data_IF_906315482613
#
_entry.id   IF_906315482613
#
_cell.length_a   1.000
_cell.length_b   1.000
_cell.length_c   1.000
_cell.angle_alpha   90.00
_cell.angle_beta   90.00
_cell.angle_gamma   90.00
#
_symmetry.space_group_name_H-M   'P 1'
#
loop_
_entity.id
_entity.type
_entity.pdbx_description
1 polymer ?
#
# COMPACT_ATOMS: atom_id res chain seq x y z
N UNK A 1 23.13 17.48 -19.26
CA UNK A 1 22.13 16.83 -19.91
C UNK A 1 20.75 16.80 -19.14
N UNK A 2 20.81 16.64 -17.61
CA UNK A 2 19.30 17.16 -16.54
C UNK A 2 18.93 18.19 -17.02
N UNK A 3 19.34 18.82 -17.61
CA UNK A 3 18.75 20.14 -18.16
C UNK A 3 17.52 20.42 -19.25
N UNK A 4 18.26 19.06 -20.16
CA UNK A 4 17.29 18.31 -21.04
C UNK A 4 16.52 17.50 -21.10
N UNK A 5 16.12 17.29 -19.98
CA UNK A 5 15.30 16.32 -19.47
C UNK A 5 14.22 17.30 -18.60
N UNK A 6 14.97 18.25 -17.84
CA UNK A 6 13.77 19.67 -17.74
C UNK A 6 13.03 20.44 -18.36
N UNK A 7 13.45 20.24 -19.74
CA UNK A 7 12.79 21.07 -21.03
C UNK A 7 11.22 20.51 -21.31
N UNK A 8 10.36 21.71 -22.05
CA UNK A 8 8.89 21.32 -22.21
C UNK A 8 9.20 20.79 -23.76
N UNK A 9 9.63 21.46 -24.42
CA UNK A 9 10.46 21.64 -25.98
C UNK A 9 11.66 21.24 -26.11
N UNK A 10 11.92 19.40 -26.66
CA UNK A 10 12.94 19.58 -26.77
C UNK A 10 13.09 18.21 -28.27
N UNK A 11 14.08 17.72 -29.06
CA UNK A 11 14.08 17.42 -30.17
C UNK A 11 13.98 15.71 -29.12
N UNK A 12 12.84 14.77 -29.62
CA UNK A 12 12.30 13.60 -29.19
C UNK A 12 13.71 12.59 -28.75
N UNK A 13 14.77 12.26 -29.75
CA UNK A 13 15.89 11.99 -29.49
C UNK A 13 16.89 12.30 -28.88
N UNK A 14 17.27 13.51 -28.30
CA UNK A 14 17.90 14.12 -27.22
C UNK A 14 17.16 13.86 -25.98
N UNK A 15 16.30 13.78 -25.99
CA UNK A 15 15.47 13.61 -24.66
C UNK A 15 15.62 12.25 -24.23
N UNK A 16 15.34 11.17 -25.30
CA UNK A 16 15.40 9.81 -25.00
C UNK A 16 16.94 9.84 -24.61
N UNK A 17 17.61 9.79 -25.20
CA UNK A 17 19.19 9.73 -24.99
C UNK A 17 19.45 10.09 -23.75
N UNK A 18 18.87 11.30 -22.87
CA UNK A 18 19.11 12.27 -21.95
C UNK A 18 18.51 11.31 -20.89
N UNK A 19 17.23 10.83 -20.85
CA UNK A 19 17.18 10.06 -19.81
C UNK A 19 17.74 8.37 -19.51
N UNK A 20 17.99 8.21 -21.00
CA UNK A 20 19.24 6.21 -20.59
C UNK A 20 20.22 6.69 -20.25
N UNK A 21 20.50 7.86 -20.19
CA UNK A 21 22.26 8.45 -19.76
C UNK A 21 21.82 8.40 -18.35
N UNK A 22 21.31 9.03 -17.98
CA UNK A 22 20.70 9.66 -16.19
C UNK A 22 20.48 8.45 -15.52
N UNK A 23 19.14 7.34 -15.92
CA UNK A 23 19.21 6.31 -15.63
C UNK A 23 20.76 5.75 -15.52
N UNK A 24 21.44 5.65 -15.99
CA UNK A 24 22.79 4.58 -16.19
C UNK A 24 23.81 5.47 -15.54
N UNK A 25 23.48 6.37 -14.81
CA UNK A 25 24.26 7.15 -14.07
C UNK A 25 23.38 7.04 -12.65
N UNK A 26 22.37 6.81 -12.33
CA UNK A 26 21.79 6.48 -11.57
C UNK A 26 22.61 4.97 -10.67
N UNK A 27 21.99 3.95 -11.75
CA UNK A 27 22.71 2.53 -11.58
C UNK A 27 24.05 2.23 -11.47
N UNK A 28 24.98 3.19 -11.72
CA UNK A 28 26.59 3.37 -11.81
C UNK A 28 27.37 3.51 -10.44
N UNK A 29 26.44 4.38 -9.88
CA UNK A 29 26.83 5.43 -8.50
C UNK A 29 26.22 6.02 -7.50
N UNK A 30 26.56 5.85 -6.11
CA UNK A 30 26.23 6.52 -5.05
C UNK A 30 25.86 7.82 -5.08
N UNK A 31 26.90 8.44 -5.61
CA UNK A 31 27.40 9.85 -5.95
C UNK A 31 26.53 10.47 -7.19
N UNK A 32 26.39 9.91 -8.30
CA UNK A 32 26.04 10.22 -9.66
C UNK A 32 24.18 10.13 -9.09
N UNK A 33 23.54 9.26 -8.64
CA UNK A 33 22.51 9.06 -8.02
C UNK A 33 22.20 10.56 -7.00
N UNK A 34 22.88 10.76 -6.09
CA UNK A 34 22.78 12.39 -5.06
C UNK A 34 22.48 13.24 -6.59
N UNK A 35 23.20 13.25 -6.95
CA UNK A 35 23.63 14.29 -8.33
C UNK A 35 21.97 14.16 -9.51
N UNK A 36 22.31 13.56 -9.70
CA UNK A 36 20.51 13.13 -10.76
C UNK A 36 19.14 13.28 -9.50
N UNK A 37 19.18 12.92 -8.65
CA UNK A 37 18.18 13.10 -7.32
C UNK A 37 17.95 15.00 -7.31
N UNK A 38 19.66 15.55 -7.40
CA UNK A 38 19.11 17.24 -7.15
C UNK A 38 18.62 17.80 -8.33
N UNK A 39 18.94 17.01 -9.17
CA UNK A 39 18.83 18.33 -10.61
C UNK A 39 17.54 17.82 -11.51
N UNK A 40 17.23 16.29 -11.30
CA UNK A 40 15.79 15.60 -12.18
C UNK A 40 14.83 15.89 -11.27
N UNK A 41 13.95 17.12 -11.39
CA UNK A 41 12.53 16.69 -10.46
C UNK A 41 11.39 15.78 -11.06
N UNK A 42 11.06 15.38 -9.86
CA UNK A 42 9.95 13.90 -9.98
C UNK A 42 8.84 14.66 -11.30
N UNK A 43 8.36 15.68 -10.55
CA UNK A 43 7.07 16.56 -11.32
C UNK A 43 7.48 16.39 -12.95
N UNK A 44 8.86 16.63 -13.56
CA UNK A 44 8.97 16.26 -14.73
C UNK A 44 9.48 15.41 -15.25
N UNK A 45 9.72 14.30 -14.46
CA UNK A 45 9.50 12.97 -15.05
C UNK A 45 8.28 12.34 -15.07
N UNK A 46 6.84 12.94 -14.41
CA UNK A 46 5.48 12.55 -14.56
C UNK A 46 5.27 13.19 -15.89
N UNK A 47 5.67 14.67 -16.12
CA UNK A 47 5.63 15.21 -17.14
C UNK A 47 5.56 14.19 -18.59
N UNK A 48 6.94 13.45 -18.29
CA UNK A 48 7.47 12.68 -19.40
C UNK A 48 6.22 11.75 -19.80
N UNK A 49 6.29 10.68 -19.06
CA UNK A 49 4.48 10.05 -19.08
C UNK A 49 3.69 10.06 -19.65
N UNK A 50 3.51 11.89 -19.74
CA UNK A 50 1.75 12.30 -19.82
C UNK A 50 2.19 12.27 -21.57
N UNK A 51 3.17 12.62 -22.15
CA UNK A 51 3.23 12.56 -23.65
C UNK A 51 3.07 11.38 -24.37
N UNK A 52 2.71 11.29 -25.67
CA UNK A 52 2.00 10.01 -26.49
C UNK A 52 3.22 9.12 -27.29
N UNK A 53 4.57 9.40 -26.70
CA UNK A 53 5.79 9.17 -27.26
C UNK A 53 6.30 8.04 -26.01
N UNK A 54 5.93 6.77 -26.80
CA UNK A 54 6.21 5.20 -25.90
C UNK A 54 7.18 5.04 -25.69
N UNK A 55 8.49 5.50 -26.25
CA UNK A 55 9.50 5.39 -26.03
C UNK A 55 10.53 6.65 -24.79
N UNK A 56 9.87 7.58 -24.72
CA UNK A 56 10.15 8.76 -24.02
C UNK A 56 9.42 8.30 -22.58
N UNK A 57 8.03 7.89 -22.51
CA UNK A 57 7.58 7.27 -21.30
C UNK A 57 7.98 6.06 -20.99
N UNK A 58 8.55 4.90 -21.78
CA UNK A 58 9.48 4.16 -21.18
C UNK A 58 10.81 4.73 -19.95
N UNK A 59 11.51 5.14 -20.75
CA UNK A 59 12.73 5.91 -20.61
C UNK A 59 12.71 6.99 -19.15
N UNK A 60 11.28 7.42 -18.91
CA UNK A 60 11.10 8.08 -18.19
C UNK A 60 10.64 7.16 -17.02
N UNK A 61 10.08 6.34 -17.21
CA UNK A 61 9.69 5.41 -16.56
C UNK A 61 10.74 4.34 -15.77
N UNK A 62 11.92 4.10 -16.45
CA UNK A 62 13.08 3.46 -16.35
C UNK A 62 13.84 4.35 -15.71
N UNK A 63 14.06 5.48 -15.18
CA UNK A 63 15.18 6.42 -14.47
C UNK A 63 13.85 6.76 -13.26
N UNK A 64 12.39 6.85 -13.36
CA UNK A 64 11.75 6.56 -12.16
C UNK A 64 12.36 5.24 -11.33
N UNK A 65 12.20 4.06 -11.93
CA UNK A 65 12.23 3.03 -11.14
C UNK A 65 13.94 2.79 -10.97
N UNK A 66 14.97 3.43 -11.48
CA UNK A 66 16.61 3.41 -11.23
C UNK A 66 16.26 4.50 -9.77
N UNK A 67 15.85 5.67 -9.58
CA UNK A 67 16.30 6.40 -8.58
C UNK A 67 14.89 5.88 -7.39
N UNK A 68 14.11 4.82 -7.67
CA UNK A 68 13.59 4.12 -6.25
C UNK A 68 13.87 3.10 -5.77
N UNK A 69 14.99 2.25 -6.68
CA UNK A 69 15.56 1.13 -6.11
C UNK A 69 16.78 1.57 -5.47
N UNK A 70 17.97 2.90 -6.19
CA UNK A 70 18.82 3.72 -5.59
C UNK A 70 18.87 3.64 -3.95
N UNK A 71 17.45 4.29 -3.86
CA UNK A 71 16.97 4.81 -3.06
C UNK A 71 16.91 4.22 -1.21
N UNK A 72 17.22 4.56 -0.08
CA UNK A 72 16.72 4.22 0.93
C UNK A 72 15.29 3.80 1.67
N UNK A 73 15.19 3.28 2.36
CA UNK A 73 13.80 2.71 2.52
C UNK A 73 12.97 4.23 3.31
N UNK A 74 13.12 4.96 3.85
CA UNK A 74 12.59 6.09 4.13
C UNK A 74 12.50 7.05 3.38
N UNK A 75 13.52 7.50 2.06
CA UNK A 75 13.02 8.15 1.02
C UNK A 75 12.72 7.68 0.13
N UNK A 76 12.59 6.49 -0.10
CA UNK A 76 11.65 5.47 -1.18
C UNK A 76 10.05 5.56 -0.81
N UNK A 77 9.80 5.96 0.59
CA UNK A 77 8.46 5.86 0.97
C UNK A 77 8.32 7.47 0.64
N UNK A 78 9.30 8.00 1.20
CA UNK A 78 8.56 9.68 0.31
C UNK A 78 8.51 10.10 -0.82
N UNK A 79 9.48 9.45 -1.80
CA UNK A 79 9.10 9.53 -3.12
C UNK A 79 8.14 8.66 -3.28
N UNK A 80 7.71 7.60 -3.13
CA UNK A 80 6.38 6.85 -3.39
C UNK A 80 4.85 7.61 -3.09
N UNK A 81 5.42 7.94 -1.95
CA UNK A 81 4.11 9.33 -1.60
C UNK A 81 4.09 10.49 -2.41
N UNK A 82 4.81 11.39 -2.79
CA UNK A 82 5.43 12.40 -3.58
C UNK A 82 4.37 11.69 -4.91
N UNK A 83 5.12 10.61 -5.61
CA UNK A 83 3.88 10.06 -7.07
C UNK A 83 2.60 9.82 -6.91
N UNK A 84 2.37 9.11 -5.59
CA UNK A 84 1.07 8.74 -5.13
C UNK A 84 0.10 10.31 -5.63
N UNK A 85 0.57 11.72 -4.66
CA UNK A 85 -0.23 12.57 -4.43
C UNK A 85 -0.15 13.67 -5.52
N UNK A 86 0.98 13.29 -7.03
CA UNK A 86 1.32 13.59 -8.52
C UNK A 86 0.25 12.93 -9.28
N UNK A 87 -0.72 11.73 -8.85
CA UNK A 87 -1.65 11.00 -9.65
C UNK A 87 -0.77 10.32 -10.46
N UNK A 88 0.57 9.67 -10.28
CA UNK A 88 0.74 8.85 -11.03
C UNK A 88 0.23 7.37 -11.76
N UNK A 89 -0.44 6.97 -10.55
CA UNK A 89 -1.42 5.56 -10.95
C UNK A 89 -2.27 5.62 -11.74
N UNK A 90 -3.11 6.63 -12.18
CA UNK A 90 -4.01 7.67 -12.61
C UNK A 90 -3.29 7.82 -14.21
N UNK A 91 -1.93 8.51 -13.95
CA UNK A 91 -1.28 8.64 -15.55
C UNK A 91 -0.85 6.71 -15.80
N UNK A 92 -0.17 6.41 -15.22
CA UNK A 92 0.23 4.80 -15.79
C UNK A 92 -1.01 3.78 -16.73
N UNK A 93 -2.40 3.85 -15.58
CA UNK A 93 -3.47 3.73 -16.26
C UNK A 93 -4.14 4.18 -17.25
N UNK A 94 -4.19 5.58 -17.54
CA UNK A 94 -5.30 6.07 -18.62
C UNK A 94 -3.83 6.09 -19.52
N UNK A 95 -2.68 6.63 -19.92
CA UNK A 95 -1.67 6.79 -21.09
C UNK A 95 -0.99 5.51 -21.34
N UNK A 96 -0.63 4.50 -20.47
CA UNK A 96 0.37 3.16 -20.73
C UNK A 96 -0.39 2.01 -20.94
N UNK A 97 -1.78 1.72 -19.62
CA UNK A 97 -2.44 0.24 -19.91
C UNK A 97 -3.88 0.76 -20.25
N UNK A 98 -4.27 1.74 -20.63
CA UNK A 98 -5.52 1.40 -21.76
C UNK A 98 -5.20 2.29 -23.07
N UNK A 99 -3.45 2.04 -23.62
CA UNK A 99 -3.39 2.78 -24.36
C UNK A 99 -3.65 1.97 -25.74
N UNK A 100 -3.65 2.32 -26.92
CA UNK A 100 -4.64 1.50 -28.41
C UNK A 100 -3.11 1.03 -28.87
N UNK A 101 -1.70 1.49 -27.97
CA UNK A 101 -1.33 1.33 -29.24
C UNK A 101 -0.16 -0.42 -28.25
N UNK A 102 0.15 -1.51 -28.76
CA UNK A 102 0.87 -2.54 -27.56
C UNK A 102 1.71 -1.82 -26.69
N UNK A 103 1.97 -2.81 -25.81
CA UNK A 103 2.99 -2.17 -24.70
C UNK A 103 3.96 -3.37 -24.83
N UNK A 104 5.28 -2.58 -25.07
CA UNK A 104 6.44 -3.39 -25.10
C UNK A 104 6.83 -3.43 -23.44
N UNK A 105 7.56 -5.14 -23.56
CA UNK A 105 8.34 -6.07 -22.82
C UNK A 105 9.04 -5.12 -21.29
N UNK A 106 9.98 -3.99 -21.95
CA UNK A 106 10.73 -3.20 -21.29
C UNK A 106 9.46 -2.09 -20.36
N UNK A 107 8.50 -1.63 -20.77
CA UNK A 107 7.59 -0.85 -20.04
C UNK A 107 6.64 -1.47 -19.21
N UNK A 108 6.47 -2.96 -19.41
CA UNK A 108 5.78 -3.84 -18.81
C UNK A 108 6.58 -4.34 -17.60
N UNK A 109 7.89 -4.71 -17.46
CA UNK A 109 8.76 -5.06 -16.70
C UNK A 109 9.16 -3.78 -15.55
N UNK A 110 9.22 -2.23 -16.27
CA UNK A 110 8.86 -1.49 -14.81
C UNK A 110 7.69 -1.11 -14.27
N UNK A 111 6.76 -1.46 -14.88
CA UNK A 111 5.51 -1.65 -14.13
C UNK A 111 5.04 -2.67 -12.92
N UNK A 112 6.20 -3.65 -13.41
CA UNK A 112 6.55 -4.57 -12.37
C UNK A 112 7.10 -4.49 -11.20
N UNK A 113 8.42 -4.19 -11.50
CA UNK A 113 9.28 -3.36 -10.80
C UNK A 113 8.33 -2.30 -9.54
N UNK A 114 7.75 -1.04 -10.50
CA UNK A 114 7.09 -0.33 -9.10
C UNK A 114 6.11 -1.10 -8.27
N UNK A 115 5.18 -1.94 -9.43
CA UNK A 115 3.82 -2.60 -8.15
C UNK A 115 4.57 -3.49 -7.22
N UNK A 116 6.26 -4.11 -7.36
CA UNK A 116 6.82 -4.82 -6.16
C UNK A 116 7.28 -3.55 -5.22
N UNK A 117 7.91 -2.38 -5.76
CA UNK A 117 8.14 -1.51 -4.94
C UNK A 117 7.12 -1.03 -4.11
N UNK A 118 6.27 -0.81 -4.84
CA UNK A 118 4.74 -0.28 -3.87
C UNK A 118 4.48 -1.19 -2.90
N UNK A 119 4.45 -2.51 -2.99
CA UNK A 119 3.93 -3.72 -2.19
C UNK A 119 4.69 -3.80 -0.99
N UNK A 120 6.18 -3.80 -1.48
CA UNK A 120 6.95 -3.78 -0.19
C UNK A 120 7.21 -3.03 0.58
N UNK A 121 6.49 -1.42 0.29
CA UNK A 121 6.53 -0.04 1.45
C UNK A 121 5.59 -0.86 2.49
N UNK A 122 5.00 -2.03 2.56
CA UNK A 122 3.89 -2.67 3.62
C UNK A 122 4.54 -3.61 4.51
N UNK A 123 5.69 -3.65 4.02
CA UNK A 123 6.58 -4.51 4.63
C UNK A 123 6.89 -4.50 5.99
N UNK A 124 7.48 -3.02 6.38
CA UNK A 124 7.91 -2.72 7.75
C UNK A 124 7.01 -2.98 8.74
N UNK A 125 5.10 -2.33 8.30
CA UNK A 125 3.71 -2.97 8.85
C UNK A 125 3.65 -4.17 9.30
N UNK A 126 3.59 -5.18 8.21
CA UNK A 126 3.59 -6.17 7.97
C UNK A 126 4.49 -7.28 9.21
N UNK A 127 5.78 -6.54 9.71
CA UNK A 127 6.63 -7.23 10.69
C UNK A 127 6.65 -6.60 12.23
N UNK A 128 5.75 -5.29 12.33
CA UNK A 128 6.16 -4.65 13.26
C UNK A 128 4.86 -5.32 14.42
N UNK A 129 5.07 -6.05 15.44
CA UNK A 129 3.79 -6.85 15.91
C UNK A 129 3.72 -5.39 17.06
N UNK A 130 2.03 -5.84 17.38
CA UNK A 130 1.26 -4.59 18.04
C UNK A 130 1.26 -4.81 19.55
N UNK A 131 2.39 -3.61 20.04
CA UNK A 131 2.44 -3.52 21.66
C UNK A 131 0.87 -3.22 22.50
N UNK A 132 0.58 -4.18 23.29
CA UNK A 132 -0.43 -4.05 24.11
C UNK A 132 -0.21 -3.16 25.22
N UNK A 133 1.13 -2.91 25.47
CA UNK A 133 1.25 -1.55 26.26
C UNK A 133 1.08 0.18 25.71
N UNK A 134 0.85 -0.03 24.13
CA UNK A 134 0.90 1.31 23.30
C UNK A 134 -0.61 1.76 23.16
N UNK A 135 -0.51 2.88 24.03
CA UNK A 135 -2.17 3.57 24.32
C UNK A 135 -2.95 3.95 22.55
N UNK A 136 -1.59 4.20 21.80
CA UNK A 136 -2.29 4.92 20.34
C UNK A 136 -2.61 3.38 19.55
N UNK A 137 -1.98 2.28 20.05
CA UNK A 137 -2.37 0.75 18.94
C UNK A 137 -3.73 0.40 19.62
N UNK A 138 -3.46 0.67 21.02
CA UNK A 138 -4.79 0.01 21.31
C UNK A 138 -6.25 0.80 21.32
N UNK A 139 -6.22 2.27 20.88
CA UNK A 139 -7.23 2.96 20.65
C UNK A 139 -7.39 2.65 19.07
N UNK A 140 -6.61 2.09 18.27
CA UNK A 140 -7.38 1.86 16.97
C UNK A 140 -7.69 0.49 17.33
N UNK A 141 -7.67 -0.06 18.02
CA UNK A 141 -8.28 -1.27 18.10
C UNK A 141 -10.01 -0.92 18.80
N UNK A 142 -9.69 -0.26 19.79
CA UNK A 142 -11.39 0.36 20.66
C UNK A 142 -11.94 0.74 19.43
N UNK A 143 -11.34 1.40 18.49
CA UNK A 143 -12.32 2.30 17.20
C UNK A 143 -13.51 1.72 16.73
N UNK A 144 -12.48 0.12 16.29
CA UNK A 144 -13.43 -0.49 15.56
C UNK A 144 -14.47 -1.40 16.50
N UNK A 145 -14.46 -1.54 17.54
CA UNK A 145 -15.56 -1.56 18.49
C UNK A 145 -16.70 -0.32 18.50
N UNK A 146 -16.36 0.57 18.69
CA UNK A 146 -16.68 1.86 17.78
C UNK A 146 -17.45 2.51 16.96
N UNK A 147 -16.62 2.32 15.71
CA UNK A 147 -17.21 2.23 14.07
C UNK A 147 -18.60 1.10 14.60
N UNK A 148 -18.44 -0.28 14.77
CA UNK A 148 -19.82 -1.21 15.19
C UNK A 148 -20.67 -1.09 15.64
N UNK A 149 -20.75 -0.65 16.92
CA UNK A 149 -21.63 -0.91 17.64
C UNK A 149 -22.09 0.60 18.68
N UNK A 150 -21.65 2.07 18.06
CA UNK A 150 -21.78 3.53 18.49
C UNK A 150 -22.86 3.69 18.82
N UNK A 151 -24.25 2.71 18.04
CA UNK A 151 -25.97 3.14 18.21
C UNK A 151 -26.47 2.42 19.14
N UNK A 152 -25.31 1.62 20.42
CA UNK A 152 -25.81 1.38 21.02
C UNK A 152 -24.75 1.76 22.43
N UNK A 153 -24.04 2.86 22.19
CA UNK A 153 -23.22 3.36 23.30
C UNK A 153 -24.37 4.81 23.83
N UNK A 154 -24.98 5.76 23.22
CA UNK A 154 -25.97 6.52 23.76
C UNK A 154 -27.08 5.80 24.66
N UNK A 155 -27.30 4.57 25.07
CA UNK A 155 -27.85 4.33 26.22
C UNK A 155 -26.80 4.32 27.74
N UNK A 156 -25.81 4.43 27.45
CA UNK A 156 -24.66 3.71 28.23
C UNK A 156 -23.74 4.95 28.80
N UNK A 157 -24.30 6.17 28.75
CA UNK A 157 -23.68 7.62 29.78
C UNK A 157 -24.55 7.62 31.06
N UNK A 158 -25.35 6.59 31.55
CA UNK A 158 -25.66 6.12 33.09
C UNK A 158 -24.04 5.39 33.73
N UNK A 159 -23.67 5.75 34.42
CA UNK A 159 -22.99 5.53 35.65
C UNK A 159 -22.90 3.69 35.62
N UNK A 160 -22.08 3.25 34.90
CA UNK A 160 -21.56 1.70 34.98
C UNK A 160 -20.63 1.93 35.97
N UNK A 161 -20.10 1.28 37.10
CA UNK A 161 -18.79 0.38 37.33
C UNK A 161 -17.76 0.24 36.39
N UNK A 162 -16.80 0.13 36.75
CA UNK A 162 -15.60 0.15 36.06
C UNK A 162 -15.72 -1.33 35.42
N UNK A 163 -15.62 -2.70 36.57
CA UNK A 163 -15.83 -4.09 35.97
C UNK A 163 -17.03 -4.40 34.80
N UNK A 164 -18.31 -3.74 34.92
CA UNK A 164 -19.68 -4.08 34.33
C UNK A 164 -18.71 -2.94 32.63
N UNK A 165 -18.06 -1.90 32.45
CA UNK A 165 -17.49 -1.63 31.40
C UNK A 165 -17.03 -2.37 31.02
N UNK A 166 -15.42 -3.30 31.52
CA UNK A 166 -15.00 -3.98 30.39
C UNK A 166 -15.26 -5.10 30.41
N UNK A 167 -16.34 -5.96 31.10
CA UNK A 167 -17.23 -7.14 30.79
C UNK A 167 -18.43 -6.91 29.60
N UNK A 168 -18.49 -5.52 28.90
CA UNK A 168 -19.08 -5.23 27.97
C UNK A 168 -18.14 -4.62 26.77
N UNK A 169 -17.12 -4.38 27.14
CA UNK A 169 -15.78 -4.67 25.69
C UNK A 169 -15.48 -6.46 25.54
N UNK A 170 -15.63 -6.55 26.49
CA UNK A 170 -15.20 -8.07 26.12
C UNK A 170 -16.16 -8.62 25.37
N UNK A 171 -17.64 -8.51 25.67
CA UNK A 171 -18.54 -8.82 24.91
C UNK A 171 -18.33 -8.49 23.49
N UNK A 172 -18.18 -7.40 23.19
CA UNK A 172 -18.66 -6.60 22.01
C UNK A 172 -17.27 -7.22 21.42
N UNK A 173 -15.77 -7.18 21.58
CA UNK A 173 -14.78 -7.81 20.73
C UNK A 173 -14.85 -9.30 20.37
N UNK A 174 -15.71 -9.98 21.61
CA UNK A 174 -16.39 -11.49 20.62
C UNK A 174 -17.35 -11.18 20.03
N UNK A 175 -17.72 -10.62 20.17
CA UNK A 175 -19.00 -10.28 19.03
C UNK A 175 -18.45 -9.32 17.65
N UNK A 176 -16.96 -9.23 17.20
CA UNK A 176 -16.57 -9.15 16.36
C UNK A 176 -15.62 -9.81 15.97
N UNK A 177 -15.83 -11.25 16.44
CA UNK A 177 -14.73 -12.40 16.30
C UNK A 177 -13.43 -12.65 16.32
N UNK A 178 -12.87 -11.47 17.27
CA UNK A 178 -11.57 -11.77 18.29
C UNK A 178 -11.43 -12.19 18.75
N UNK A 179 -10.51 -13.92 18.81
CA UNK A 179 -10.17 -14.66 19.91
C UNK A 179 -9.88 -13.88 21.16
N UNK A 180 -8.78 -13.49 21.36
CA UNK A 180 -8.61 -12.66 22.50
C UNK A 180 -9.24 -11.39 22.81
N UNK A 181 -10.64 -11.77 23.30
CA UNK A 181 -11.49 -10.99 23.28
C UNK A 181 -11.62 -9.79 24.66
N UNK A 182 -10.69 -10.68 25.71
CA UNK A 182 -10.49 -9.83 27.29
C UNK A 182 -9.17 -8.71 26.91
N UNK A 183 -8.40 -8.69 25.42
CA UNK A 183 -7.40 -7.88 25.29
C UNK A 183 -6.95 -8.70 23.67
N UNK A 184 -7.68 -7.72 22.54
CA UNK A 184 -7.54 -8.32 21.38
C UNK A 184 -6.00 -7.69 20.73
N UNK A 185 -5.60 -6.62 20.77
CA UNK A 185 -3.97 -6.57 21.07
C UNK A 185 -2.73 -7.24 20.97
N UNK A 186 -3.67 -8.66 21.46
CA UNK A 186 -2.65 -9.56 21.76
C UNK A 186 -2.95 -10.52 20.26
N UNK A 187 -3.56 -10.46 19.30
CA UNK A 187 -4.35 -11.01 17.99
C UNK A 187 -3.46 -10.33 17.07
N UNK A 188 -2.71 -9.30 17.32
CA UNK A 188 -1.56 -8.63 16.25
C UNK A 188 -0.41 -8.98 16.56
N UNK A 189 0.21 -9.90 17.59
CA UNK A 189 1.23 -9.98 18.11
C UNK A 189 2.31 -10.71 17.35
N UNK A 190 1.80 -11.75 16.61
CA UNK A 190 2.09 -12.69 15.30
C UNK A 190 3.15 -11.65 14.32
N UNK A 191 4.03 -12.24 14.13
CA UNK A 191 4.68 -11.24 12.68
C UNK A 191 5.28 -12.69 11.66
N UNK A 192 5.00 -12.53 10.09
CA UNK A 192 3.71 -12.07 9.94
C UNK A 192 2.76 -12.46 9.89
N UNK A 193 1.24 -12.31 10.08
CA UNK A 193 1.31 -10.35 9.86
C UNK A 193 1.03 -9.39 10.83
N UNK A 194 2.13 -8.39 11.10
CA UNK A 194 1.97 -8.11 12.89
C UNK A 194 0.81 -6.73 12.58
N UNK A 195 1.10 -5.52 12.24
CA UNK A 195 0.04 -4.27 12.14
C UNK A 195 -0.94 -4.22 11.38
N UNK A 196 0.01 -4.41 10.29
CA UNK A 196 -0.81 -4.81 9.03
C UNK A 196 -2.33 -4.80 8.54
N UNK A 197 -2.91 -5.98 9.21
CA UNK A 197 -4.06 -6.16 9.60
C UNK A 197 -5.04 -5.19 10.36
N UNK A 198 -4.44 -4.79 11.32
CA UNK A 198 -5.09 -3.47 12.27
C UNK A 198 -5.19 -2.79 10.66
N UNK A 199 -4.35 -1.84 10.12
CA UNK A 199 -4.56 -0.86 9.24
C UNK A 199 -5.35 -1.60 8.07
N UNK A 200 -5.46 -2.49 7.85
CA UNK A 200 -6.68 -2.97 6.84
C UNK A 200 -7.98 -2.74 7.07
N UNK A 201 -8.41 -3.33 8.31
CA UNK A 201 -9.25 -2.97 9.39
C UNK A 201 -9.74 -1.59 9.64
N UNK A 202 -9.02 -1.11 10.07
CA UNK A 202 -9.73 0.75 10.15
C UNK A 202 -9.52 1.14 8.98
N UNK A 203 -8.77 0.57 7.81
CA UNK A 203 -9.17 1.39 6.26
C UNK A 203 -10.60 0.79 6.35
N UNK A 204 -11.17 -0.38 5.87
CA UNK A 204 -12.71 -0.81 6.15
C UNK A 204 -13.41 -0.22 6.32
N UNK A 205 -13.35 0.08 8.07
CA UNK A 205 -14.66 0.85 8.83
C UNK A 205 -14.70 2.18 8.53
N UNK A 206 -13.16 2.87 8.30
CA UNK A 206 -13.51 4.35 7.65
C UNK A 206 -13.53 4.52 6.71
N UNK A 207 -13.26 3.74 5.34
CA UNK A 207 -13.63 4.27 4.09
C UNK A 207 -15.14 3.55 3.71
N UNK A 208 -15.56 2.41 4.33
CA UNK A 208 -16.63 1.32 3.76
C UNK A 208 -17.30 1.80 4.99
N UNK A 209 -17.69 2.02 5.87
CA UNK A 209 -18.80 1.94 7.31
C UNK A 209 -19.74 1.21 6.81
N UNK A 210 -20.78 1.63 6.42
CA UNK A 210 -21.86 0.80 5.92
C UNK A 210 -21.90 -0.82 5.66
N UNK A 211 -20.70 -0.87 5.02
CA UNK A 211 -20.66 -2.30 4.68
C UNK A 211 -19.86 -3.07 5.62
N UNK A 212 -18.97 -2.49 6.87
CA UNK A 212 -18.06 -2.59 7.81
C UNK A 212 -19.32 -3.04 8.64
N UNK A 213 -20.43 -2.27 8.95
CA UNK A 213 -21.28 -2.28 10.08
C UNK A 213 -22.62 -3.38 9.62
N UNK A 214 -22.95 -3.46 8.46
CA UNK A 214 -23.46 -4.73 8.10
C UNK A 214 -22.91 -6.30 7.92
N UNK A 215 -21.49 -6.20 7.73
CA UNK A 215 -20.66 -7.32 7.76
C UNK A 215 -20.79 -8.03 9.57
N UNK A 216 -20.04 -6.85 10.23
CA UNK A 216 -20.56 -7.12 11.38
C UNK A 216 -21.81 -7.78 12.39
N UNK A 217 -22.66 -6.99 11.85
CA UNK A 217 -24.09 -7.27 12.65
C UNK A 217 -24.76 -8.62 11.92
N UNK A 218 -24.15 -9.06 10.69
CA UNK A 218 -24.77 -10.17 10.29
C UNK A 218 -24.24 -11.33 10.79
N UNK A 219 -22.84 -11.15 11.23
CA UNK A 219 -22.43 -12.06 11.28
C UNK A 219 -22.10 -12.58 12.76
N UNK A 220 -22.38 -11.21 13.80
CA UNK A 220 -22.49 -11.23 15.29
C UNK A 220 -23.65 -11.45 15.96
N UNK A 221 -24.76 -11.82 14.87
CA UNK A 221 -26.48 -12.25 15.15
C UNK A 221 -26.55 -13.78 15.03
N UNK A 222 -25.57 -14.32 14.11
CA UNK A 222 -25.73 -15.58 14.12
C UNK A 222 -25.61 -16.91 15.21
N UNK A 223 -26.40 -17.61 15.26
CA UNK A 223 -26.24 -18.87 16.24
C UNK A 223 -25.58 -20.15 15.90
N UNK A 224 -25.54 -20.25 14.81
CA UNK A 224 -24.99 -21.27 13.98
C UNK A 224 -23.60 -21.28 14.11
N UNK A 225 -23.50 -23.00 13.45
CA UNK A 225 -21.59 -22.63 13.04
C UNK A 225 -21.25 -21.94 12.25
N UNK A 226 -21.67 -21.13 11.59
CA UNK A 226 -21.61 -20.70 9.87
C UNK A 226 -20.98 -18.71 10.00
N UNK A 227 -21.17 -18.58 11.13
CA UNK A 227 -20.74 -16.99 11.65
C UNK A 227 -19.20 -17.07 11.28
N UNK A 228 -19.01 -15.71 10.44
CA UNK A 228 -17.81 -15.44 9.69
C UNK A 228 -16.99 -13.99 10.96
N UNK A 229 -16.10 -15.47 11.98
CA UNK A 229 -15.76 -13.85 12.60
C UNK A 229 -14.72 -13.01 12.15
N UNK A 230 -15.28 -11.56 11.91
CA UNK A 230 -14.31 -9.94 11.39
C UNK A 230 -12.84 -10.33 11.46
N UNK A 231 -12.37 -10.52 12.89
CA UNK A 231 -11.42 -10.08 13.75
C UNK A 231 -10.04 -11.38 13.24
N UNK A 232 -10.79 -12.35 13.74
CA UNK A 232 -9.80 -13.74 12.82
C UNK A 232 -10.14 -14.07 11.72
N UNK A 233 -11.05 -13.40 11.08
CA UNK A 233 -11.05 -13.56 9.12
C UNK A 233 -10.17 -12.40 8.64
N UNK A 234 -10.22 -11.42 9.42
CA UNK A 234 -9.69 -10.28 8.56
C UNK A 234 -7.92 -10.27 8.82
N UNK A 235 -7.65 -11.08 9.92
CA UNK A 235 -6.14 -10.86 10.32
C UNK A 235 -5.75 -12.75 9.51
N UNK A 236 -6.51 -13.32 9.26
CA UNK A 236 -6.15 -14.49 8.27
C UNK A 236 -5.72 -14.20 6.85
N UNK A 237 -7.14 -13.18 6.38
CA UNK A 237 -7.02 -12.85 4.89
C UNK A 237 -5.60 -12.14 4.60
N UNK A 238 -5.38 -11.01 5.89
CA UNK A 238 -4.02 -10.35 5.41
C UNK A 238 -3.35 -11.07 5.17
N UNK A 239 -2.99 -12.21 5.87
CA UNK A 239 -1.63 -13.63 6.07
C UNK A 239 -1.48 -13.64 4.51
N UNK A 240 -2.94 -14.29 3.95
CA UNK A 240 -3.47 -15.16 2.68
C UNK A 240 -2.88 -13.41 1.33
N UNK A 241 -3.09 -12.73 2.07
CA UNK A 241 -2.48 -11.46 0.67
C UNK A 241 -1.78 -10.95 0.37
N UNK A 242 -0.97 -11.21 1.84
CA UNK A 242 0.47 -10.51 2.03
C UNK A 242 1.90 -12.05 1.37
N UNK A 243 1.27 -13.44 1.03
CA UNK A 243 1.75 -14.62 0.35
C UNK A 243 1.42 -14.62 -0.87
N UNK A 244 0.53 -14.43 -1.56
CA UNK A 244 0.10 -14.08 -2.79
C UNK A 244 0.42 -12.90 -3.44
N UNK A 245 1.05 -12.10 -2.68
CA UNK A 245 1.56 -10.32 -3.19
C UNK A 245 2.93 -10.50 -3.29
N UNK A 246 3.40 -12.15 -2.43
CA UNK A 246 4.40 -12.16 -1.87
C UNK A 246 5.42 -10.73 -1.33
N UNK A 247 4.63 -10.04 -0.67
CA UNK A 247 5.47 -8.80 0.14
C UNK A 247 6.41 -8.77 0.95
N UNK A 248 7.29 -8.31 0.82
CA UNK A 248 8.64 -8.66 1.48
C UNK A 248 9.91 -9.56 1.43
N UNK A 249 9.39 -9.97 -0.46
CA UNK A 249 10.55 -11.03 -1.34
C UNK A 249 11.32 -10.07 -1.84
N UNK A 250 12.32 -9.80 -1.19
CA UNK A 250 13.58 -9.21 -2.29
C UNK A 250 14.14 -9.80 -3.72
N UNK A 251 13.47 -10.65 -4.08
CA UNK A 251 13.76 -11.34 -5.30
C UNK A 251 13.02 -10.90 -6.87
N UNK A 252 12.18 -9.84 -5.99
CA UNK A 252 11.39 -9.32 -7.85
C UNK A 252 12.14 -7.99 -8.21
N UNK A 253 13.05 -7.35 -7.91
CA UNK A 253 13.90 -6.94 -8.55
C UNK A 253 14.48 -7.67 -9.87
N UNK A 254 14.11 -8.71 -10.09
CA UNK A 254 14.92 -9.73 -11.13
C UNK A 254 14.36 -10.43 -11.55
N UNK A 255 13.25 -10.19 -11.78
CA UNK A 255 12.66 -12.20 -12.09
C UNK A 255 11.47 -11.24 -13.01
N UNK A 256 10.93 -12.39 -13.97
CA UNK A 256 10.11 -12.06 -15.33
C UNK A 256 8.71 -11.62 -15.26
N UNK A 257 7.74 -10.87 -15.89
CA UNK A 257 6.71 -9.63 -15.23
C UNK A 257 5.55 -10.69 -15.51
N UNK A 258 5.63 -11.67 -16.43
CA UNK A 258 4.68 -12.59 -16.91
C UNK A 258 3.42 -13.02 -16.22
N UNK A 259 3.56 -12.72 -14.20
CA UNK A 259 2.50 -13.48 -13.61
C UNK A 259 1.64 -12.64 -13.07
N UNK A 260 1.91 -11.34 -13.06
CA UNK A 260 0.72 -10.44 -12.58
C UNK A 260 0.22 -9.33 -13.85
N UNK A 261 0.90 -8.94 -14.83
CA UNK A 261 0.26 -8.58 -16.15
C UNK A 261 -1.70 -9.14 -16.82
N UNK A 262 -1.54 -10.65 -16.84
CA UNK A 262 -2.26 -11.09 -16.94
C UNK A 262 -3.35 -11.05 -16.02
N UNK A 263 -3.44 -10.69 -14.71
CA UNK A 263 -5.06 -10.33 -13.75
C UNK A 263 -5.29 -8.85 -13.93
N UNK A 264 -4.93 -8.11 -15.08
CA UNK A 264 -5.45 -6.79 -15.45
C UNK A 264 -5.88 -7.01 -16.67
N UNK A 265 -6.24 -7.81 -17.06
CA UNK A 265 -6.63 -7.66 -18.94
C UNK A 265 -7.70 -8.94 -18.82
N UNK A 266 -8.62 -9.40 -17.06
CA UNK A 266 -9.58 -10.56 -17.95
C UNK A 266 -10.76 -9.61 -16.83
#
# INVERSE_FOLDING_TARGET
>A
IAEFVNKSAMDASIQQLSLAILESMVLSSSHLFKLVKKHVTLDKLISHLQVTNQMIQTKAMALIIALLRSSKDDERKETMEFLSQMNLRQYIFKNIILSSAAMRDEMAHYLYVLQSISLNLLEPRMRIPMDPYNQEQREMVHSLRQAAFESDADTLTGNFNTDRRKSLCAREFRRLGFPNNANPSLDFSRTPPGLLPLDNMIYFASHHSDAYNRFVLENSSREDKHECPFGRGSIQLTIILCEILKIGDPRKFTKDPVLLLVTVKR
#
